data_IF_786289763997
#
_entry.id   IF_786289763997
#
_cell.length_a   1.000
_cell.length_b   1.000
_cell.length_c   1.000
_cell.angle_alpha   90.00
_cell.angle_beta   90.00
_cell.angle_gamma   90.00
#
_symmetry.space_group_name_H-M   'P 1'
#
loop_
_entity.id
_entity.type
_entity.pdbx_description
1 polymer ?
#
# COMPACT_ATOMS: atom_id res chain seq x y z
N UNK A 1 -17.55 -0.03 -16.86
CA UNK A 1 -16.69 1.47 -16.63
C UNK A 1 -15.44 1.21 -15.98
N UNK A 2 -14.42 2.24 -15.80
CA UNK A 2 -13.40 1.91 -14.98
C UNK A 2 -13.46 2.53 -13.29
N UNK A 3 -13.16 1.72 -12.49
CA UNK A 3 -13.50 1.54 -10.84
C UNK A 3 -11.90 2.13 -10.50
N UNK A 4 -12.01 4.08 -9.74
CA UNK A 4 -10.77 3.55 -9.18
C UNK A 4 -11.30 3.55 -7.62
N UNK A 5 -10.63 2.74 -6.80
CA UNK A 5 -10.59 2.67 -5.48
C UNK A 5 -9.60 3.80 -4.55
N UNK A 6 -10.16 4.63 -3.87
CA UNK A 6 -8.74 5.07 -3.31
C UNK A 6 -9.39 5.06 -1.41
N UNK A 7 -8.29 4.75 -1.31
CA UNK A 7 -8.91 5.14 0.44
C UNK A 7 -7.56 6.19 1.38
N UNK A 8 -7.99 6.94 2.00
CA UNK A 8 -7.09 8.09 2.70
C UNK A 8 -7.56 7.68 3.86
N UNK A 9 -5.94 7.72 4.84
CA UNK A 9 -6.42 7.87 6.01
C UNK A 9 -5.13 8.42 7.31
N UNK A 10 -5.39 8.50 8.26
CA UNK A 10 -3.84 9.15 8.74
C UNK A 10 -3.20 8.96 10.19
N UNK A 11 -2.03 8.48 10.19
CA UNK A 11 -1.49 8.13 11.15
C UNK A 11 -1.15 9.25 12.58
N UNK A 12 -1.54 9.35 13.81
CA UNK A 12 -1.38 9.76 14.59
C UNK A 12 -0.48 9.80 15.29
N UNK A 13 0.46 10.37 15.91
CA UNK A 13 1.38 10.11 16.71
C UNK A 13 1.33 9.23 18.42
N UNK A 14 -0.17 9.51 18.49
CA UNK A 14 -0.54 9.33 20.01
C UNK A 14 -1.26 7.69 19.99
N UNK A 15 -0.57 6.89 20.33
CA UNK A 15 -1.16 5.24 20.45
C UNK A 15 -2.48 5.46 20.89
N UNK A 16 -3.40 4.59 19.78
CA UNK A 16 -4.50 3.85 20.35
C UNK A 16 -4.37 2.67 20.50
N UNK A 17 -4.43 1.98 21.92
CA UNK A 17 -4.45 0.98 22.52
C UNK A 17 -4.58 -0.42 21.85
N UNK A 18 -4.80 -0.35 19.97
CA UNK A 18 -5.72 -1.57 19.60
C UNK A 18 -4.66 -1.75 18.82
N UNK A 19 -3.19 -2.11 18.30
CA UNK A 19 -2.14 -2.42 17.43
C UNK A 19 -2.45 -4.01 17.73
N UNK A 20 -3.21 -4.64 16.74
CA UNK A 20 -2.69 -6.13 16.51
C UNK A 20 -1.60 -6.06 15.77
N UNK A 21 -0.28 -6.95 16.44
CA UNK A 21 0.53 -7.05 15.77
C UNK A 21 0.60 -7.53 14.15
N UNK A 22 -0.17 -7.22 13.54
CA UNK A 22 -0.34 -7.79 12.07
C UNK A 22 1.45 -7.32 11.21
N UNK A 23 1.84 -6.31 12.00
CA UNK A 23 3.26 -5.67 11.26
C UNK A 23 4.19 -6.69 11.23
N UNK A 24 3.74 -7.92 11.93
CA UNK A 24 4.86 -9.29 12.29
C UNK A 24 4.97 -10.41 11.18
N UNK A 25 3.79 -9.82 10.46
CA UNK A 25 2.98 -10.94 9.45
C UNK A 25 3.52 -10.55 7.93
N UNK A 26 3.88 -9.16 8.20
CA UNK A 26 4.28 -8.57 6.90
C UNK A 26 5.82 -8.57 7.04
N UNK A 27 6.35 -8.33 8.08
CA UNK A 27 7.79 -8.05 8.08
C UNK A 27 8.57 -9.28 7.93
N UNK A 28 8.25 -10.25 8.40
CA UNK A 28 8.33 -11.94 8.10
C UNK A 28 8.23 -13.00 7.04
N UNK A 29 7.52 -12.20 5.93
CA UNK A 29 7.06 -12.81 5.06
C UNK A 29 7.75 -13.35 3.75
N UNK A 30 8.46 -14.81 3.89
CA UNK A 30 8.57 -15.74 2.40
C UNK A 30 8.35 -15.21 1.99
N UNK A 31 9.31 -14.62 0.57
CA UNK A 31 8.97 -14.60 -0.78
C UNK A 31 7.92 -15.83 -0.97
N UNK A 32 6.93 -15.60 -1.41
CA UNK A 32 6.89 -16.70 -2.31
C UNK A 32 6.87 -16.37 -3.94
N UNK A 33 8.05 -16.99 -4.08
CA UNK A 33 8.50 -17.75 -5.40
C UNK A 33 7.82 -18.14 -5.93
N UNK A 34 7.41 -17.26 -7.17
CA UNK A 34 6.16 -18.02 -8.30
C UNK A 34 6.35 -19.27 -8.50
N UNK A 35 5.83 -20.50 -7.81
CA UNK A 35 5.70 -22.01 -8.22
C UNK A 35 4.35 -22.63 -8.01
N UNK A 36 3.55 -22.63 -9.04
CA UNK A 36 2.07 -22.69 -8.95
C UNK A 36 1.06 -22.17 -8.33
N UNK A 37 -0.50 -21.85 -8.98
CA UNK A 37 -1.15 -21.31 -8.61
C UNK A 37 -1.87 -22.37 -7.33
N UNK A 38 -1.29 -22.55 -6.48
CA UNK A 38 -2.11 -23.36 -5.46
C UNK A 38 -3.18 -22.74 -4.37
N UNK A 39 -4.02 -23.06 -4.00
CA UNK A 39 -4.70 -23.01 -3.39
C UNK A 39 -4.37 -22.42 -1.79
N UNK A 40 -5.36 -21.09 -1.42
CA UNK A 40 -4.33 -20.36 -0.21
C UNK A 40 -4.26 -20.95 0.81
N UNK A 41 -3.14 -21.06 1.52
CA UNK A 41 -2.74 -21.73 2.50
C UNK A 41 -4.13 -21.08 3.71
N UNK A 42 -3.64 -22.82 4.70
CA UNK A 42 -4.74 -22.51 6.00
C UNK A 42 -4.38 -21.28 6.64
N UNK A 43 -3.04 -20.70 7.06
CA UNK A 43 -2.46 -19.98 7.87
C UNK A 43 -3.14 -18.24 7.13
N UNK A 44 -2.87 -18.33 5.82
CA UNK A 44 -4.09 -17.07 5.15
C UNK A 44 -5.23 -17.02 5.18
N UNK A 45 -6.16 -18.43 5.32
CA UNK A 45 -7.37 -18.25 5.32
C UNK A 45 -7.94 -17.67 6.64
N UNK A 46 -6.88 -18.24 7.61
CA UNK A 46 -7.22 -17.70 9.34
C UNK A 46 -6.99 -16.41 8.98
N UNK A 47 -5.77 -15.98 8.68
CA UNK A 47 -5.84 -14.44 9.06
C UNK A 47 -6.72 -13.42 8.15
N UNK A 48 -7.04 -14.13 6.86
CA UNK A 48 -7.96 -13.43 6.26
C UNK A 48 -9.25 -13.29 6.85
N UNK A 49 -10.10 -14.07 7.74
CA UNK A 49 -10.90 -14.57 8.06
C UNK A 49 -10.88 -13.45 9.60
N UNK A 50 -10.17 -13.73 10.27
CA UNK A 50 -9.90 -12.33 11.17
C UNK A 50 -9.77 -11.17 10.89
N UNK A 51 -8.74 -10.53 9.29
CA UNK A 51 -8.79 -9.46 9.03
C UNK A 51 -10.14 -8.79 8.55
N UNK A 52 -10.85 -9.50 8.13
CA UNK A 52 -11.92 -9.33 7.20
C UNK A 52 -13.08 -9.24 8.02
N UNK A 53 -13.07 -9.69 9.27
CA UNK A 53 -13.83 -9.42 10.78
C UNK A 53 -13.49 -7.85 11.44
N UNK A 54 -12.02 -7.53 11.25
CA UNK A 54 -11.94 -6.28 11.71
C UNK A 54 -12.36 -5.55 11.33
N UNK A 55 -12.16 -5.65 9.71
CA UNK A 55 -11.87 -4.58 8.90
C UNK A 55 -12.92 -4.70 7.56
N UNK A 56 -14.22 -4.68 7.91
CA UNK A 56 -15.49 -4.91 7.20
C UNK A 56 -15.66 -4.56 5.65
N UNK A 57 -15.10 -3.39 5.92
CA UNK A 57 -14.77 -2.29 4.65
C UNK A 57 -14.28 -2.99 3.29
N UNK A 58 -13.35 -4.18 3.73
CA UNK A 58 -11.93 -4.65 2.94
C UNK A 58 -13.39 -5.43 1.90
N UNK A 59 -14.38 -5.67 1.93
CA UNK A 59 -15.36 -6.80 1.28
C UNK A 59 -15.37 -5.59 0.04
N UNK A 60 -15.33 -4.39 -0.04
CA UNK A 60 -15.29 -3.38 -1.11
C UNK A 60 -14.41 -3.06 -1.99
N UNK A 61 -13.33 -4.36 -1.85
CA UNK A 61 -11.69 -3.95 -2.59
C UNK A 61 -11.46 -4.75 -3.36
N UNK A 62 -10.90 -4.44 -4.41
CA UNK A 62 -11.01 -5.12 -5.90
C UNK A 62 -9.84 -6.47 -5.51
N UNK A 63 -9.22 -6.06 -4.33
CA UNK A 63 -8.84 -7.90 -4.49
C UNK A 63 -9.48 -8.75 -3.68
N UNK A 64 -10.45 -8.29 -2.91
CA UNK A 64 -11.77 -9.02 -2.04
C UNK A 64 -12.41 -9.95 -3.56
N UNK A 65 -12.86 -9.39 -4.68
CA UNK A 65 -13.19 -9.73 -5.51
C UNK A 65 -12.63 -11.10 -6.23
N UNK A 66 -11.72 -10.56 -6.50
CA UNK A 66 -10.33 -11.56 -7.31
C UNK A 66 -9.81 -12.63 -6.03
N UNK A 67 -9.99 -12.62 -4.66
CA UNK A 67 -10.23 -14.14 -4.35
C UNK A 67 -11.14 -14.46 -4.04
N UNK A 68 -12.59 -13.90 -3.80
CA UNK A 68 -13.72 -14.37 -3.82
C UNK A 68 -13.69 -15.34 -4.95
N UNK A 69 -13.36 -14.82 -6.32
CA UNK A 69 -13.25 -15.69 -7.53
C UNK A 69 -12.56 -16.65 -7.90
N UNK A 70 -10.97 -16.61 -7.30
CA UNK A 70 -9.93 -17.22 -7.28
C UNK A 70 -9.12 -17.47 -6.02
N UNK A 71 -10.02 -17.85 -4.81
CA UNK A 71 -8.63 -17.99 -3.52
C UNK A 71 -7.40 -18.87 -3.72
N UNK A 72 -6.51 -18.31 -4.68
CA UNK A 72 -5.15 -18.55 -4.73
C UNK A 72 -4.34 -18.31 -3.70
N UNK A 73 -2.68 -18.38 -3.15
CA UNK A 73 -2.07 -18.16 -2.19
C UNK A 73 -1.43 -16.44 -2.23
N UNK A 74 -1.51 -16.33 -3.66
CA UNK A 74 -1.02 -15.20 -4.75
C UNK A 74 -2.33 -14.26 -4.20
N UNK A 75 -3.68 -14.47 -4.78
CA UNK A 75 -4.69 -13.10 -4.60
C UNK A 75 -4.63 -13.00 -2.56
N UNK A 76 -4.83 -14.06 -1.93
CA UNK A 76 -4.87 -14.34 -0.71
C UNK A 76 -3.90 -13.51 0.03
N UNK A 77 -2.84 -13.51 -0.65
CA UNK A 77 -1.60 -12.21 -0.42
C UNK A 77 -1.58 -11.10 -0.84
N UNK A 78 -2.09 -10.93 -1.92
CA UNK A 78 -2.38 -9.38 -2.41
C UNK A 78 -3.61 -8.65 -1.46
N UNK A 79 -5.16 -9.00 -1.08
CA UNK A 79 -5.95 -9.26 -0.52
C UNK A 79 -5.50 -8.54 1.59
N UNK A 80 -4.46 -9.63 1.66
CA UNK A 80 -3.86 -9.53 3.06
C UNK A 80 -3.33 -8.25 3.21
N UNK A 81 -2.48 -7.82 2.31
CA UNK A 81 -1.27 -6.90 1.85
C UNK A 81 -2.58 -5.58 1.96
N UNK A 82 -3.66 -5.37 0.78
CA UNK A 82 -4.31 -4.47 0.44
C UNK A 82 -4.98 -3.65 1.78
N UNK A 83 -5.60 -4.89 2.89
CA UNK A 83 -6.17 -4.52 3.91
C UNK A 83 -5.12 -3.77 5.06
N UNK A 84 -3.82 -4.70 5.05
CA UNK A 84 -2.81 -3.78 6.00
C UNK A 84 -2.69 -2.12 5.18
N UNK A 85 -2.31 -1.98 4.46
CA UNK A 85 -2.17 -1.13 3.81
C UNK A 85 -2.89 0.19 3.92
N UNK A 86 -4.13 -0.13 3.80
CA UNK A 86 -5.16 0.65 3.71
C UNK A 86 -5.99 0.64 5.42
N UNK A 87 -5.27 0.19 6.43
CA UNK A 87 -5.64 0.19 7.53
C UNK A 87 -4.18 0.33 8.38
N UNK A 88 -2.73 1.30 7.87
CA UNK A 88 -1.38 0.66 8.57
C UNK A 88 -1.71 1.46 10.08
N UNK A 89 -2.71 2.45 9.99
CA UNK A 89 -3.07 3.49 10.90
C UNK A 89 -3.20 2.73 12.57
N UNK A 90 -3.90 1.64 12.18
CA UNK A 90 -4.53 0.63 13.16
C UNK A 90 -3.72 -0.52 13.47
N UNK A 91 -3.20 -1.13 12.33
CA UNK A 91 -2.23 -2.58 12.37
C UNK A 91 -0.65 -2.27 12.50
N UNK A 92 -0.59 -1.12 12.10
CA UNK A 92 1.55 -1.46 12.23
C UNK A 92 2.42 0.02 13.24
N UNK A 93 3.53 -0.35 12.69
CA UNK A 93 4.53 0.73 13.70
C UNK A 93 5.21 1.49 11.95
N UNK A 94 4.24 2.85 12.09
CA UNK A 94 5.25 3.46 10.61
C UNK A 94 6.17 3.23 10.39
N UNK A 95 7.14 2.75 11.10
CA UNK A 95 8.59 2.57 10.31
C UNK A 95 8.87 0.97 9.56
N UNK A 96 7.98 0.38 10.26
CA UNK A 96 7.81 -1.19 9.40
C UNK A 96 7.07 -1.25 7.98
N UNK A 97 5.83 0.06 8.44
CA UNK A 97 4.90 -0.21 7.09
C UNK A 97 6.19 0.53 5.68
N UNK A 98 6.97 1.64 6.54
CA UNK A 98 7.90 2.38 5.22
C UNK A 98 8.61 1.51 4.22
N UNK A 99 9.40 0.64 5.06
CA UNK A 99 9.95 -0.54 4.61
C UNK A 99 9.37 -1.45 3.94
N UNK A 100 8.39 -1.98 4.47
CA UNK A 100 7.41 -2.99 3.62
C UNK A 100 6.83 -2.67 2.65
N UNK A 101 6.11 -1.31 2.06
CA UNK A 101 5.94 -0.86 1.06
C UNK A 101 7.20 -0.29 0.25
N UNK A 102 8.00 -0.10 0.47
CA UNK A 102 8.89 0.27 -0.46
C UNK A 102 9.85 -1.16 -0.68
N UNK A 103 9.57 -2.47 -0.67
CA UNK A 103 10.25 -3.75 -0.47
C UNK A 103 9.10 -4.81 -0.75
N UNK A 104 8.21 -4.29 -1.12
CA UNK A 104 6.61 -5.16 -1.33
C UNK A 104 6.70 -5.91 -2.06
N UNK A 105 6.34 -7.19 -2.46
CA UNK A 105 6.30 -7.94 -3.62
C UNK A 105 5.86 -7.27 -4.98
N UNK A 106 6.28 -7.26 -6.37
CA UNK A 106 5.24 -6.84 -7.18
C UNK A 106 5.67 -5.43 -7.35
N UNK A 107 6.27 -4.39 -6.30
CA UNK A 107 6.72 -3.14 -6.67
C UNK A 107 7.57 -2.53 -7.97
N UNK A 108 7.52 -1.77 -8.18
CA UNK A 108 8.40 -1.75 -9.44
C UNK A 108 9.59 -0.63 -8.63
N UNK A 109 10.84 -1.29 -8.80
CA UNK A 109 12.08 -0.72 -8.18
C UNK A 109 12.52 0.42 -8.78
N UNK A 110 13.04 1.32 -8.13
CA UNK A 110 13.67 2.20 -8.82
C UNK A 110 15.15 2.26 -7.75
N UNK A 111 15.76 1.23 -8.07
CA UNK A 111 17.17 0.95 -7.75
C UNK A 111 16.88 -0.03 -6.31
N UNK A 112 17.30 0.16 -5.04
CA UNK A 112 17.57 -0.91 -4.57
C UNK A 112 15.80 -1.51 -3.73
N UNK A 113 15.09 -0.40 -3.75
CA UNK A 113 14.00 -0.29 -3.41
C UNK A 113 12.99 0.40 -4.51
N UNK A 114 11.40 0.48 -4.18
CA UNK A 114 10.38 0.82 -4.98
C UNK A 114 9.93 2.38 -4.27
N UNK A 115 10.41 3.18 -3.30
CA UNK A 115 9.94 3.97 -3.02
C UNK A 115 10.38 5.51 -4.02
N UNK A 116 9.54 6.21 -4.55
CA UNK A 116 9.76 7.65 -5.21
C UNK A 116 9.37 8.85 -4.42
N UNK A 117 9.87 10.32 -4.95
CA UNK A 117 8.86 11.14 -4.27
C UNK A 117 9.10 12.27 -5.53
N UNK A 118 9.28 13.75 -5.53
CA UNK A 118 8.78 14.59 -6.33
C UNK A 118 10.55 14.42 -6.95
N UNK A 119 11.53 14.06 -6.06
CA UNK A 119 12.83 14.24 -6.80
C UNK A 119 13.37 13.74 -7.38
N UNK A 120 14.34 13.62 -8.46
CA UNK A 120 15.17 12.59 -9.50
C UNK A 120 16.28 12.17 -8.46
N UNK A 121 16.91 12.58 -7.28
CA UNK A 121 17.61 11.95 -6.41
C UNK A 121 17.11 11.05 -5.72
N UNK A 122 17.78 9.56 -5.38
CA UNK A 122 17.69 8.71 -4.80
C UNK A 122 17.20 8.50 -3.22
N UNK A 123 16.27 7.77 -3.46
CA UNK A 123 15.53 8.07 -1.86
C UNK A 123 16.18 7.01 -1.21
N UNK A 124 16.50 7.42 0.51
CA UNK A 124 17.41 6.82 1.75
C UNK A 124 16.38 5.69 2.40
N UNK A 125 16.35 4.65 1.86
CA UNK A 125 14.77 4.02 2.66
C UNK A 125 14.89 4.46 4.04
N UNK A 126 16.47 4.04 4.55
CA UNK A 126 16.80 4.01 6.52
C UNK A 126 15.66 5.26 7.08
N UNK A 127 17.01 6.60 5.79
CA UNK A 127 16.17 7.59 6.40
C UNK A 127 14.90 7.71 6.67
N UNK A 128 14.61 7.81 5.21
CA UNK A 128 12.81 7.86 5.11
C UNK A 128 11.83 7.25 6.14
N UNK A 129 12.49 6.06 6.25
CA UNK A 129 11.97 5.28 7.62
C UNK A 129 11.57 5.89 8.81
N UNK A 130 12.96 6.68 9.29
CA UNK A 130 13.19 7.22 10.64
C UNK A 130 12.76 8.75 10.51
N UNK A 131 12.03 9.58 9.31
CA UNK A 131 11.30 10.52 9.34
C UNK A 131 10.23 10.19 9.97
N UNK A 132 9.66 9.39 9.11
CA UNK A 132 7.78 8.82 8.85
C UNK A 132 7.64 8.21 10.76
N UNK A 133 8.72 7.48 10.79
CA UNK A 133 8.47 6.80 12.09
C UNK A 133 8.27 8.42 13.23
N UNK A 134 9.20 9.22 13.47
CA UNK A 134 9.95 10.03 14.59
C UNK A 134 8.58 11.31 13.79
N UNK A 135 7.92 11.50 12.91
CA UNK A 135 6.94 12.42 12.95
C UNK A 135 6.93 12.91 13.54
N UNK A 136 6.49 14.27 14.30
CA UNK A 136 5.85 15.11 15.66
C UNK A 136 4.27 15.35 14.75
N UNK A 137 4.05 15.77 13.62
CA UNK A 137 2.88 16.04 13.14
C UNK A 137 1.86 14.16 12.60
N UNK A 138 0.61 14.81 12.07
CA UNK A 138 -0.09 13.83 11.15
C UNK A 138 0.49 13.39 9.97
N UNK A 139 0.76 12.05 9.60
CA UNK A 139 1.52 11.82 8.12
C UNK A 139 0.25 11.18 7.66
N UNK A 140 -0.38 11.48 6.82
CA UNK A 140 -1.58 10.64 5.56
C UNK A 140 -0.90 9.74 4.88
N UNK A 141 -2.03 8.63 4.56
CA UNK A 141 -1.44 7.71 4.36
C UNK A 141 -3.05 7.23 2.86
N UNK A 142 -2.37 7.19 1.76
CA UNK A 142 -3.00 6.85 0.48
C UNK A 142 -2.87 5.71 -0.30
N UNK A 143 -3.91 4.41 -0.32
CA UNK A 143 -4.31 3.60 -0.96
C UNK A 143 -4.69 3.75 -2.70
N UNK A 144 -4.24 3.84 -3.44
CA UNK A 144 -5.06 4.18 -4.66
C UNK A 144 -4.66 3.06 -5.69
N UNK A 145 -6.02 2.61 -6.37
CA UNK A 145 -5.90 1.03 -7.10
C UNK A 145 -7.16 1.32 -8.25
N UNK A 146 -6.94 0.45 -9.54
CA UNK A 146 -6.93 0.86 -10.56
C UNK A 146 -6.87 -0.96 -10.93
N UNK A 147 -8.09 -0.93 -12.00
CA UNK A 147 -7.62 -2.41 -12.82
C UNK A 147 -6.95 -2.10 -13.59
N UNK A 148 -5.90 -3.11 -13.89
CA UNK A 148 -4.96 -2.93 -14.69
C UNK A 148 -5.30 -2.57 -16.21
N UNK A 149 -6.16 -3.20 -16.45
CA UNK A 149 -7.17 -2.73 -17.97
C UNK A 149 -7.29 -1.22 -18.24
N UNK A 150 -7.54 -0.88 -17.04
CA UNK A 150 -8.18 0.79 -16.36
C UNK A 150 -6.65 1.45 -16.83
N UNK A 151 -5.62 0.90 -15.83
CA UNK A 151 -4.24 1.57 -15.51
C UNK A 151 -3.29 1.62 -17.02
N UNK A 152 -3.72 0.95 -17.51
CA UNK A 152 -2.83 0.71 -19.43
C UNK A 152 -3.84 1.72 -20.21
N UNK A 153 -5.12 1.26 -20.64
CA UNK A 153 -6.10 2.40 -20.89
C UNK A 153 -6.16 3.76 -20.71
N UNK A 154 -6.02 3.93 -19.43
CA UNK A 154 -5.34 6.13 -19.17
C UNK A 154 -3.84 6.37 -18.61
N UNK A 155 -3.15 4.73 -19.23
CA UNK A 155 -1.52 5.41 -19.21
C UNK A 155 -1.13 5.44 -17.98
N UNK A 156 -1.17 5.00 -17.14
CA UNK A 156 -0.87 5.25 -15.56
C UNK A 156 -0.48 3.65 -15.22
N UNK A 157 0.23 2.96 -16.11
CA UNK A 157 0.60 1.50 -15.98
C UNK A 157 2.37 1.88 -15.50
N UNK A 158 2.76 2.72 -14.96
CA UNK A 158 4.29 2.55 -14.36
C UNK A 158 4.52 3.58 -13.81
N UNK A 159 5.32 3.83 -12.83
CA UNK A 159 6.03 4.69 -11.61
C UNK A 159 5.78 5.80 -12.10
N UNK A 160 6.24 6.73 -13.09
CA UNK A 160 6.37 7.90 -13.95
C UNK A 160 5.59 8.28 -13.84
N UNK A 161 4.19 7.75 -14.60
CA UNK A 161 3.33 8.33 -14.52
C UNK A 161 2.48 8.70 -13.71
N UNK A 162 2.39 7.77 -12.50
CA UNK A 162 1.93 8.17 -11.12
C UNK A 162 2.06 9.06 -10.52
N UNK A 163 4.06 8.93 -10.33
CA UNK A 163 4.51 10.48 -10.23
C UNK A 163 3.96 11.55 -10.84
N UNK A 164 3.98 11.54 -11.96
CA UNK A 164 3.66 12.90 -13.22
C UNK A 164 2.38 13.13 -12.15
N UNK A 165 1.57 12.33 -12.07
CA UNK A 165 -0.10 12.74 -11.45
C UNK A 165 0.25 13.56 -10.15
N UNK A 166 0.75 12.61 -8.87
CA UNK A 166 0.81 13.15 -7.60
C UNK A 166 1.37 14.92 -7.96
N UNK A 167 2.66 14.53 -8.78
CA UNK A 167 3.28 16.02 -8.77
C UNK A 167 2.17 17.01 -9.60
N UNK A 168 1.55 16.69 -10.30
CA UNK A 168 0.41 17.88 -10.85
C UNK A 168 -0.96 18.38 -10.23
N UNK A 169 -0.99 17.24 -9.34
CA UNK A 169 -2.39 17.20 -8.54
C UNK A 169 -1.61 17.75 -6.74
N UNK A 170 -0.34 18.26 -6.93
CA UNK A 170 0.23 18.09 -5.29
C UNK A 170 -0.65 19.28 -4.57
N UNK A 171 -0.90 20.39 -5.25
CA UNK A 171 -1.06 21.82 -4.50
C UNK A 171 -2.75 21.05 -4.00
N UNK A 172 -3.59 20.38 -4.77
CA UNK A 172 -5.01 19.80 -4.10
C UNK A 172 -5.12 19.25 -2.97
N UNK A 173 -3.44 17.85 -3.08
CA UNK A 173 -3.38 17.18 -2.03
C UNK A 173 -3.00 18.14 -0.61
N UNK A 174 -2.11 18.71 -0.73
CA UNK A 174 -1.87 20.28 0.32
C UNK A 174 -3.34 20.67 0.72
N UNK A 175 -3.97 21.26 -0.01
CA UNK A 175 -5.09 22.06 0.46
C UNK A 175 -6.16 20.98 1.13
N UNK A 176 -6.45 19.83 0.70
CA UNK A 176 -7.42 18.68 1.58
C UNK A 176 -6.53 18.10 2.50
N UNK A 177 -5.29 18.10 2.58
CA UNK A 177 -4.88 17.13 3.59
C UNK A 177 -4.96 18.69 5.31
N UNK A 178 -4.66 19.50 4.44
CA UNK A 178 -4.50 21.14 4.93
C UNK A 178 -2.65 21.39 5.69
N UNK A 179 -1.81 20.72 4.60
CA UNK A 179 -0.81 21.16 4.61
C UNK A 179 -0.50 22.05 4.08
N UNK A 180 0.43 23.45 4.03
CA UNK A 180 1.03 24.41 3.41
C UNK A 180 2.03 23.49 2.34
N UNK A 181 1.75 23.86 0.95
CA UNK A 181 2.14 23.43 0.12
C UNK A 181 3.81 23.17 0.24
N UNK A 182 4.80 24.49 1.19
CA UNK A 182 5.97 24.09 0.95
C UNK A 182 6.70 23.19 2.10
N UNK A 183 5.76 22.73 2.81
CA UNK A 183 5.87 21.75 3.83
C UNK A 183 5.43 20.35 3.35
N UNK A 184 5.08 20.13 2.30
CA UNK A 184 4.56 18.99 1.80
C UNK A 184 6.16 18.32 1.20
N UNK A 185 5.71 17.05 1.84
CA UNK A 185 6.66 16.15 1.73
C UNK A 185 6.19 14.40 1.42
N UNK A 186 6.48 13.96 0.59
CA UNK A 186 5.24 12.72 -0.24
C UNK A 186 6.40 11.89 -0.39
N UNK A 187 5.96 10.43 -0.15
CA UNK A 187 6.82 9.06 -0.71
C UNK A 187 5.70 8.20 -0.99
N UNK A 188 5.93 7.57 -1.99
CA UNK A 188 5.10 6.49 -2.68
C UNK A 188 5.65 5.68 -3.77
N UNK A 189 4.85 4.17 -3.37
CA UNK A 189 5.55 3.43 -4.47
C UNK A 189 4.22 2.75 -5.17
N UNK A 190 5.02 2.37 -6.52
CA UNK A 190 4.21 1.85 -7.22
C UNK A 190 3.91 0.03 -7.63
N UNK A 191 2.69 -0.55 -7.56
CA UNK A 191 3.02 -2.02 -7.33
C UNK A 191 2.06 -2.16 -8.90
N UNK A 192 3.07 -3.00 -9.35
CA UNK A 192 2.26 -3.52 -10.91
C UNK A 192 1.97 -5.28 -10.26
N UNK A 193 0.49 -5.42 -10.19
CA UNK A 193 -0.04 -6.71 -9.87
C UNK A 193 -0.47 -7.32 -11.45
N UNK A 194 0.41 -8.08 -11.94
CA UNK A 194 -0.05 -8.49 -12.98
C UNK A 194 -1.35 -9.80 -13.61
N UNK A 195 -1.84 -9.24 -12.17
CA UNK A 195 -3.41 -10.81 -12.64
C UNK A 195 -4.30 -10.09 -12.57
N UNK A 196 -4.70 -9.22 -13.17
CA UNK A 196 -5.85 -8.41 -13.28
C UNK A 196 -6.30 -8.75 -14.71
N UNK A 197 -6.82 -9.90 -14.98
CA UNK A 197 -7.72 -10.42 -16.23
C UNK A 197 -9.01 -10.35 -15.69
#
# INVERSE_FOLDING_TARGET
MSQIIVTSRFLSPKNSSKRKNYTKYIATRETVEIREQKKSTENQQKLLNELLTDFHESKHYLEFEDYEKSPTTENASELISSIIERNADVIGNRQNFVGYMAMRPGVEKRGAHGLFNESDQPVILDRVANEIANHPGIVWSHVISLRREDAVRLGYDNSDRWRELVMRHINDIAEQTKILLCNVKWYAAFHDTTHYL
#
